data_IF_036963870759
#
_entry.id   IF_036963870759
#
_cell.length_a   1.000
_cell.length_b   1.000
_cell.length_c   1.000
_cell.angle_alpha   90.00
_cell.angle_beta   90.00
_cell.angle_gamma   90.00
#
_symmetry.space_group_name_H-M   'P 1'
#
loop_
_entity.id
_entity.type
_entity.pdbx_description
1 polymer ?
#
# COMPACT_ATOMS: atom_id res chain seq x y z
N UNK A 1 2.96 -40.15 -4.70
CA UNK A 1 3.26 -40.71 -6.18
C UNK A 1 2.51 -41.09 -7.47
N UNK A 2 3.24 -40.66 -8.65
CA UNK A 2 2.63 -41.05 -9.74
C UNK A 2 1.96 -39.37 -9.97
N UNK A 3 3.19 -38.74 -11.40
CA UNK A 3 3.73 -39.50 -12.30
C UNK A 3 2.60 -39.02 -14.02
N UNK A 4 2.95 -38.15 -14.43
CA UNK A 4 3.58 -37.39 -15.96
C UNK A 4 1.97 -37.41 -17.11
N UNK A 5 2.26 -36.59 -17.73
CA UNK A 5 2.07 -36.20 -19.13
C UNK A 5 2.67 -35.01 -19.58
N UNK A 6 3.91 -34.92 -20.05
CA UNK A 6 4.01 -34.85 -21.60
C UNK A 6 2.78 -34.62 -22.49
N UNK A 7 3.00 -33.96 -23.39
CA UNK A 7 4.31 -32.93 -24.54
C UNK A 7 3.57 -32.45 -25.84
N UNK A 8 4.44 -31.48 -26.37
CA UNK A 8 4.29 -30.88 -27.83
C UNK A 8 5.31 -30.07 -27.90
N UNK A 9 6.18 -29.77 -27.92
CA UNK A 9 6.99 -29.64 -29.48
C UNK A 9 6.51 -28.30 -30.65
N UNK A 10 7.30 -27.79 -31.46
CA UNK A 10 8.52 -26.90 -31.33
C UNK A 10 8.28 -26.06 -32.10
N UNK A 11 9.76 -25.58 -32.57
CA UNK A 11 10.36 -24.41 -33.71
C UNK A 11 10.29 -23.41 -33.97
N UNK A 12 11.11 -22.38 -34.37
CA UNK A 12 12.72 -22.39 -34.33
C UNK A 12 13.45 -21.31 -34.12
N UNK A 13 14.59 -21.63 -34.26
CA UNK A 13 15.70 -20.66 -34.40
C UNK A 13 15.68 -20.12 -35.99
N UNK A 14 16.73 -18.84 -35.98
CA UNK A 14 17.78 -18.87 -37.50
C UNK A 14 17.23 -18.16 -38.81
N UNK A 15 17.68 -16.73 -38.80
CA UNK A 15 18.10 -16.45 -39.88
C UNK A 15 18.70 -15.25 -39.00
N UNK A 16 20.24 -14.50 -39.07
CA UNK A 16 21.49 -14.68 -40.47
C UNK A 16 21.12 -13.22 -40.68
N UNK A 17 22.35 -12.65 -41.05
CA UNK A 17 23.02 -11.16 -41.63
C UNK A 17 23.32 -11.78 -43.10
N UNK A 18 23.09 -10.94 -43.81
CA UNK A 18 23.75 -10.59 -44.77
C UNK A 18 23.97 -8.76 -45.27
N UNK A 19 25.19 -8.54 -45.39
CA UNK A 19 25.77 -7.30 -45.77
C UNK A 19 25.65 -6.57 -47.07
N UNK A 20 25.25 -5.12 -47.03
CA UNK A 20 24.91 -4.68 -48.14
C UNK A 20 25.49 -3.41 -48.22
N UNK A 21 26.57 -2.58 -48.36
CA UNK A 21 27.17 -1.42 -48.29
C UNK A 21 26.39 -0.24 -49.41
N UNK A 22 26.07 1.01 -48.79
CA UNK A 22 26.67 2.19 -50.03
C UNK A 22 26.03 2.90 -48.96
N UNK A 23 27.40 3.81 -49.02
CA UNK A 23 27.42 5.32 -48.39
C UNK A 23 27.61 6.14 -49.55
N UNK A 24 27.84 7.37 -50.07
CA UNK A 24 28.18 8.81 -49.03
C UNK A 24 27.03 9.23 -49.50
N UNK A 25 26.61 11.03 -48.46
CA UNK A 25 26.30 12.29 -48.76
C UNK A 25 26.48 13.07 -47.73
N UNK A 26 28.02 13.64 -47.69
CA UNK A 26 27.87 15.09 -46.75
C UNK A 26 28.75 15.79 -47.74
N UNK A 27 28.93 17.06 -47.18
CA UNK A 27 28.40 17.94 -46.23
C UNK A 27 27.61 19.47 -46.16
N UNK A 28 27.49 19.35 -45.18
CA UNK A 28 27.77 21.15 -44.39
C UNK A 28 28.46 21.56 -43.66
N UNK A 29 29.84 21.76 -42.83
CA UNK A 29 30.37 22.29 -42.11
C UNK A 29 29.84 24.04 -41.49
N UNK A 30 29.37 23.88 -40.24
CA UNK A 30 29.88 25.47 -40.03
C UNK A 30 30.39 25.63 -38.76
N UNK A 31 31.92 25.59 -38.28
CA UNK A 31 32.36 25.81 -37.56
C UNK A 31 33.01 27.33 -36.94
N UNK A 32 32.79 27.69 -35.46
CA UNK A 32 33.30 28.89 -35.09
C UNK A 32 33.54 28.69 -33.73
N UNK A 33 34.88 28.80 -33.07
CA UNK A 33 35.76 29.72 -32.32
C UNK A 33 35.27 29.44 -31.08
N UNK A 34 36.42 28.82 -30.04
CA UNK A 34 36.58 28.81 -28.75
C UNK A 34 36.35 30.59 -27.95
N UNK A 35 36.92 30.51 -26.78
CA UNK A 35 37.93 29.99 -26.35
C UNK A 35 38.02 29.80 -24.53
N UNK A 36 38.96 28.68 -24.70
CA UNK A 36 39.59 28.81 -23.29
C UNK A 36 40.42 29.32 -22.22
N UNK A 37 40.26 29.58 -20.95
CA UNK A 37 40.64 30.23 -19.65
C UNK A 37 41.77 29.25 -19.13
N UNK A 38 43.02 29.14 -19.19
CA UNK A 38 43.91 29.96 -18.11
C UNK A 38 44.01 28.90 -17.23
N UNK A 39 45.39 28.27 -16.79
CA UNK A 39 46.08 27.57 -15.65
C UNK A 39 46.61 29.01 -14.99
N UNK A 40 47.17 29.51 -13.85
CA UNK A 40 48.84 29.69 -13.80
C UNK A 40 49.87 28.83 -13.39
N UNK A 41 50.57 28.76 -13.67
CA UNK A 41 51.95 28.44 -13.10
C UNK A 41 52.60 29.49 -12.33
N UNK A 42 53.12 29.23 -11.28
CA UNK A 42 54.21 30.00 -10.54
C UNK A 42 55.56 29.45 -9.89
N UNK A 43 56.41 29.02 -11.04
CA UNK A 43 57.66 28.95 -10.09
C UNK A 43 58.14 30.44 -10.67
N UNK A 44 59.43 30.97 -9.86
CA UNK A 44 60.68 30.58 -9.11
C UNK A 44 61.54 31.80 -8.56
N UNK A 45 62.38 31.54 -7.61
CA UNK A 45 63.32 32.61 -7.20
C UNK A 45 63.25 33.50 -5.80
N UNK A 46 63.83 32.87 -4.98
CA UNK A 46 65.58 33.11 -4.75
C UNK A 46 65.57 34.64 -4.12
N UNK A 47 66.15 34.22 -2.49
CA UNK A 47 67.31 35.00 -2.18
C UNK A 47 67.82 34.62 -0.57
N UNK A 48 68.81 34.94 -0.74
CA UNK A 48 69.41 34.42 1.07
C UNK A 48 70.30 35.74 1.44
N UNK A 49 69.73 35.77 2.32
CA UNK A 49 70.53 36.01 3.74
C UNK A 49 70.53 36.27 5.11
N UNK A 50 71.37 35.26 6.25
CA UNK A 50 71.29 35.58 7.44
C UNK A 50 71.54 36.88 8.63
N UNK A 51 71.12 36.83 9.42
CA UNK A 51 71.68 37.21 10.50
C UNK A 51 71.32 37.41 11.87
N UNK A 52 71.59 36.75 12.99
CA UNK A 52 72.07 36.85 14.80
C UNK A 52 70.32 36.54 15.28
N UNK A 53 70.28 35.84 16.36
CA UNK A 53 69.50 35.51 17.65
C UNK A 53 70.00 36.94 18.43
N UNK A 54 68.82 36.87 19.67
CA UNK A 54 69.30 36.84 20.77
C UNK A 54 68.30 36.15 21.63
N UNK A 55 68.36 35.92 22.67
CA UNK A 55 67.71 34.95 23.43
C UNK A 55 66.99 36.18 24.51
N UNK A 56 65.59 36.19 24.31
CA UNK A 56 64.87 36.13 25.71
C UNK A 56 64.15 35.30 26.15
N UNK A 57 64.08 35.03 27.00
CA UNK A 57 63.49 33.93 28.64
C UNK A 57 62.03 35.27 28.78
N UNK A 58 60.82 34.68 29.06
CA UNK A 58 59.48 35.32 29.37
C UNK A 58 58.38 33.59 29.65
N UNK A 59 57.58 34.01 30.47
CA UNK A 59 57.48 32.75 31.46
C UNK A 59 56.16 32.41 30.20
N UNK A 60 55.39 31.14 30.88
CA UNK A 60 54.05 30.32 30.24
C UNK A 60 53.02 30.88 30.53
N UNK A 61 52.68 31.58 29.04
CA UNK A 61 51.19 31.80 29.37
C UNK A 61 50.16 30.66 29.02
N UNK A 62 49.68 29.88 29.88
CA UNK A 62 48.58 29.14 29.90
C UNK A 62 47.34 29.73 29.78
N UNK A 63 47.13 30.34 27.91
CA UNK A 63 46.15 30.54 27.64
C UNK A 63 45.90 30.35 26.02
N UNK A 64 45.99 29.18 25.45
CA UNK A 64 45.55 28.65 24.41
C UNK A 64 45.03 27.09 24.05
N UNK A 65 43.89 26.96 24.97
CA UNK A 65 42.90 26.02 24.53
C UNK A 65 41.29 26.33 24.86
N UNK A 66 40.59 27.52 24.17
CA UNK A 66 39.54 28.12 23.72
C UNK A 66 39.12 27.90 22.48
N UNK A 67 39.43 27.80 21.07
CA UNK A 67 39.48 27.57 20.15
C UNK A 67 39.06 26.24 19.20
N UNK A 68 39.15 25.28 19.82
CA UNK A 68 39.38 23.99 19.30
C UNK A 68 38.37 22.90 18.91
N UNK A 69 36.91 23.09 20.06
CA UNK A 69 36.33 22.06 20.12
C UNK A 69 35.22 22.57 19.02
N UNK A 70 34.58 23.93 18.88
CA UNK A 70 33.21 24.47 17.83
C UNK A 70 33.63 24.58 16.61
N UNK A 71 34.74 25.36 16.44
CA UNK A 71 35.43 25.29 15.17
C UNK A 71 35.76 23.74 14.02
N UNK A 72 35.95 23.05 15.07
CA UNK A 72 36.66 22.06 14.22
C UNK A 72 35.75 21.08 14.04
N UNK A 73 34.42 20.74 15.16
CA UNK A 73 32.98 20.20 14.67
C UNK A 73 32.25 21.11 13.47
N UNK A 74 32.44 22.21 13.45
CA UNK A 74 31.58 22.79 12.45
C UNK A 74 32.34 22.57 10.97
N UNK A 75 33.43 22.86 11.01
CA UNK A 75 34.16 21.68 9.87
C UNK A 75 34.22 20.92 9.42
N UNK A 76 34.02 19.85 10.20
CA UNK A 76 34.13 18.35 9.72
C UNK A 76 32.61 18.36 9.51
N UNK A 77 31.44 18.65 10.35
CA UNK A 77 29.61 18.94 9.78
C UNK A 77 29.40 19.28 8.71
N UNK A 78 30.54 20.47 8.03
CA UNK A 78 30.32 20.98 6.61
C UNK A 78 31.35 20.46 5.67
N UNK A 79 32.34 19.44 5.83
CA UNK A 79 33.16 18.61 4.94
C UNK A 79 32.13 17.64 4.86
N UNK A 80 31.64 16.81 5.84
CA UNK A 80 30.88 15.54 5.53
C UNK A 80 28.99 16.19 4.99
N UNK A 81 28.68 17.07 5.03
CA UNK A 81 27.43 17.61 3.85
C UNK A 81 27.73 17.99 2.99
N UNK A 82 28.59 18.33 2.29
CA UNK A 82 29.31 18.61 0.80
C UNK A 82 29.36 17.35 0.24
N UNK A 83 30.55 16.56 1.47
CA UNK A 83 30.70 15.36 0.51
C UNK A 83 29.13 14.59 0.55
N UNK A 84 27.81 14.69 1.30
CA UNK A 84 27.18 13.85 1.52
C UNK A 84 26.16 14.34 -0.03
N UNK A 85 26.05 15.45 -0.46
CA UNK A 85 25.55 16.58 -1.43
C UNK A 85 26.12 16.13 -2.66
N UNK A 86 27.39 15.74 -2.67
CA UNK A 86 28.21 15.43 -4.52
C UNK A 86 27.97 13.89 -4.44
N UNK A 87 27.11 13.26 -3.48
CA UNK A 87 27.37 11.95 -3.84
C UNK A 87 25.74 11.67 -3.98
N UNK A 88 24.98 12.77 -3.84
CA UNK A 88 24.01 12.70 -3.91
C UNK A 88 23.33 13.00 -6.04
N UNK A 89 24.12 14.06 -5.77
CA UNK A 89 24.74 14.70 -7.00
C UNK A 89 24.84 13.73 -8.31
N UNK A 90 25.71 12.79 -7.91
CA UNK A 90 25.96 12.04 -8.86
C UNK A 90 25.01 10.99 -9.13
N UNK A 91 24.34 10.56 -7.76
CA UNK A 91 23.50 9.39 -7.40
C UNK A 91 22.17 9.88 -9.03
N UNK A 92 21.63 11.52 -8.43
CA UNK A 92 20.67 12.06 -9.37
C UNK A 92 21.24 11.97 -10.83
N UNK A 93 22.45 12.39 -11.21
CA UNK A 93 22.79 12.48 -12.51
C UNK A 93 22.82 11.16 -13.27
N UNK A 94 23.04 10.13 -12.51
CA UNK A 94 22.90 8.63 -12.53
C UNK A 94 21.53 8.08 -13.16
N UNK A 95 20.75 8.66 -12.26
CA UNK A 95 18.99 7.97 -12.47
C UNK A 95 18.76 8.92 -13.82
N UNK A 96 18.42 10.50 -13.66
CA UNK A 96 18.78 10.48 -15.40
C UNK A 96 18.92 9.76 -16.60
N UNK A 97 20.53 9.37 -16.41
CA UNK A 97 21.18 8.98 -17.02
C UNK A 97 20.27 7.36 -17.58
N UNK A 98 19.88 6.53 -16.49
CA UNK A 98 19.74 5.26 -16.90
C UNK A 98 18.47 5.20 -17.26
N UNK A 99 17.13 6.46 -16.57
CA UNK A 99 16.05 6.89 -17.03
C UNK A 99 15.85 7.39 -18.78
N UNK A 100 16.57 7.98 -19.23
CA UNK A 100 16.73 8.30 -20.98
C UNK A 100 16.72 7.13 -21.79
N UNK A 101 17.60 6.13 -21.45
CA UNK A 101 17.63 5.30 -22.04
C UNK A 101 16.65 3.88 -21.61
N UNK A 102 15.63 4.20 -20.35
CA UNK A 102 14.23 3.26 -20.48
C UNK A 102 12.54 3.84 -21.09
N UNK A 103 13.14 5.16 -21.87
CA UNK A 103 11.63 5.91 -22.02
C UNK A 103 12.07 5.51 -23.44
N UNK A 104 12.43 4.80 -24.58
CA UNK A 104 11.81 3.92 -25.68
C UNK A 104 10.94 3.02 -25.39
N UNK A 105 10.19 2.65 -24.47
CA UNK A 105 9.33 1.56 -24.53
C UNK A 105 7.91 2.32 -24.26
N UNK A 106 6.83 1.84 -24.89
CA UNK A 106 5.62 2.78 -24.51
C UNK A 106 4.75 2.26 -23.28
N UNK A 107 5.44 1.80 -22.49
CA UNK A 107 5.23 0.86 -20.87
C UNK A 107 5.72 1.08 -19.90
N UNK A 108 5.45 2.22 -19.55
CA UNK A 108 6.45 2.71 -18.08
C UNK A 108 6.39 2.24 -17.10
N UNK A 109 5.36 1.19 -16.66
CA UNK A 109 5.80 0.58 -15.63
C UNK A 109 6.14 -0.87 -16.01
N UNK A 110 6.27 -1.32 -17.05
CA UNK A 110 7.07 -2.80 -17.20
C UNK A 110 8.22 -2.24 -17.15
N UNK A 111 8.90 -1.13 -18.45
CA UNK A 111 10.09 -0.83 -18.73
C UNK A 111 10.38 -0.59 -17.34
N UNK A 112 9.93 -0.21 -15.92
CA UNK A 112 10.43 0.11 -14.80
C UNK A 112 10.73 -0.71 -13.97
N UNK A 113 9.66 -2.00 -13.92
CA UNK A 113 9.83 -3.29 -13.25
C UNK A 113 11.11 -3.94 -13.95
N UNK A 114 11.61 -3.91 -14.92
CA UNK A 114 12.70 -4.79 -15.67
C UNK A 114 13.93 -3.67 -15.20
N UNK A 115 14.14 -2.85 -14.92
CA UNK A 115 15.15 -1.69 -14.75
C UNK A 115 15.56 -1.95 -13.58
N UNK A 116 14.41 -2.51 -12.59
CA UNK A 116 14.50 -2.40 -10.55
C UNK A 116 15.61 -3.84 -10.93
N UNK A 117 15.25 -4.47 -11.62
CA UNK A 117 15.65 -5.85 -11.47
C UNK A 117 17.60 -6.28 -11.53
N UNK A 118 18.06 -5.09 -12.62
CA UNK A 118 19.25 -4.44 -12.79
C UNK A 118 20.36 -4.02 -11.65
N UNK A 119 21.56 -4.94 -11.88
CA UNK A 119 22.62 -4.31 -10.98
C UNK A 119 23.17 -2.52 -11.52
N UNK A 120 22.77 -2.00 -12.28
CA UNK A 120 22.77 -0.81 -12.11
C UNK A 120 22.03 0.09 -11.50
N UNK A 121 20.45 -0.28 -10.92
CA UNK A 121 19.23 0.28 -10.30
C UNK A 121 19.87 -0.02 -8.54
N UNK A 122 20.46 -1.20 -8.44
CA UNK A 122 20.96 -1.86 -7.54
C UNK A 122 21.98 -0.52 -6.59
N UNK A 123 23.17 -0.65 -7.50
CA UNK A 123 24.42 0.34 -7.24
C UNK A 123 23.54 1.74 -6.90
N UNK A 124 22.34 2.04 -7.59
CA UNK A 124 22.31 3.26 -7.39
C UNK A 124 21.14 3.14 -6.25
N UNK A 125 20.73 2.52 -6.23
CA UNK A 125 20.22 2.76 -4.68
C UNK A 125 21.66 2.74 -3.50
N UNK A 126 22.36 1.94 -3.47
CA UNK A 126 23.68 1.71 -2.10
C UNK A 126 23.87 3.26 -2.71
N UNK A 127 24.15 4.19 -3.61
CA UNK A 127 24.55 5.81 -3.70
C UNK A 127 23.69 6.82 -2.81
N UNK A 128 22.21 6.13 -3.25
CA UNK A 128 21.37 7.05 -2.56
C UNK A 128 21.65 6.83 -0.59
N UNK A 129 21.32 5.75 -0.39
CA UNK A 129 21.82 5.13 1.11
C UNK A 129 23.08 6.12 1.49
N UNK A 130 23.99 6.02 0.76
CA UNK A 130 25.33 6.92 1.27
C UNK A 130 25.24 8.38 0.87
N UNK A 131 24.64 8.54 0.59
CA UNK A 131 24.34 10.30 0.80
C UNK A 131 23.00 10.64 1.88
N UNK A 132 22.79 9.77 2.26
CA UNK A 132 21.02 9.80 3.53
C UNK A 132 19.95 9.90 2.84
N UNK A 133 19.26 10.11 1.72
CA UNK A 133 18.60 10.18 0.78
C UNK A 133 17.72 9.15 0.41
N UNK A 134 16.81 9.35 0.42
CA UNK A 134 15.49 7.99 -0.09
C UNK A 134 15.68 7.73 -2.09
N UNK A 135 16.18 6.80 -2.25
CA UNK A 135 16.52 6.65 -4.02
C UNK A 135 14.67 6.72 -4.46
N UNK A 136 13.75 6.54 -3.52
CA UNK A 136 12.04 6.33 -4.16
C UNK A 136 11.74 8.00 -4.32
N UNK A 137 12.65 8.86 -3.62
CA UNK A 137 11.87 10.62 -4.30
C UNK A 137 11.88 10.58 -5.62
N UNK A 138 12.93 10.15 -6.28
CA UNK A 138 13.19 10.78 -7.26
C UNK A 138 12.34 10.16 -8.76
N UNK A 139 12.15 8.47 -8.03
CA UNK A 139 11.06 8.00 -9.26
C UNK A 139 9.55 8.45 -9.08
N UNK A 140 9.28 8.54 -7.52
CA UNK A 140 8.00 9.24 -7.49
C UNK A 140 7.77 10.83 -7.88
N UNK A 141 9.04 11.56 -7.99
CA UNK A 141 8.91 13.04 -8.53
C UNK A 141 8.80 13.09 -9.77
N UNK A 142 9.23 11.76 -10.76
CA UNK A 142 9.30 11.54 -12.24
C UNK A 142 7.62 10.88 -12.57
N UNK A 143 8.02 9.47 -12.27
CA UNK A 143 5.98 9.15 -11.79
C UNK A 143 5.05 9.15 -11.27
N UNK A 144 5.27 10.07 -10.40
CA UNK A 144 4.01 9.90 -9.34
C UNK A 144 4.16 8.89 -8.54
N UNK A 145 3.24 9.10 -7.55
CA UNK A 145 2.90 7.76 -6.41
C UNK A 145 2.27 7.05 -6.92
N UNK A 146 1.41 7.24 -7.92
CA UNK A 146 0.32 5.78 -7.99
C UNK A 146 1.53 4.90 -8.67
N UNK A 147 2.10 5.15 -10.17
CA UNK A 147 2.56 4.34 -11.00
C UNK A 147 3.78 3.61 -10.27
N UNK A 148 4.54 4.36 -9.42
CA UNK A 148 5.52 3.72 -8.44
C UNK A 148 5.02 2.84 -7.67
N UNK A 149 3.81 3.00 -6.56
CA UNK A 149 3.45 2.09 -5.95
C UNK A 149 2.07 0.56 -6.63
N UNK A 150 2.42 1.27 -7.76
CA UNK A 150 1.42 0.11 -8.88
C UNK A 150 2.90 -0.84 -9.16
N UNK A 151 4.09 -0.50 -9.42
CA UNK A 151 4.93 -1.30 -9.98
C UNK A 151 5.63 -1.93 -9.13
N UNK A 152 5.69 -1.23 -7.33
CA UNK A 152 6.11 -1.87 -6.49
C UNK A 152 5.15 -2.79 -5.19
N UNK A 153 3.88 -2.45 -5.97
CA UNK A 153 2.70 -3.30 -5.10
C UNK A 153 2.92 -4.98 -5.28
N UNK A 154 3.98 -5.66 -6.42
CA UNK A 154 4.68 -6.86 -6.21
C UNK A 154 5.41 -7.20 -5.63
N UNK A 155 6.53 -6.72 -4.76
CA UNK A 155 7.05 -6.52 -3.68
C UNK A 155 6.37 -6.69 -2.42
N UNK A 156 5.77 -6.05 -2.56
CA UNK A 156 4.73 -6.23 -1.26
C UNK A 156 3.89 -7.71 -0.94
N UNK A 157 4.39 -8.93 -0.84
CA UNK A 157 4.55 -10.01 -0.46
C UNK A 157 3.25 -9.78 1.16
N UNK A 158 2.39 -10.09 1.05
CA UNK A 158 1.43 -10.79 1.94
C UNK A 158 1.76 -11.82 3.18
N UNK A 159 3.15 -11.28 3.63
CA UNK A 159 3.31 -12.02 5.19
C UNK A 159 2.73 -11.17 6.32
N UNK A 160 1.60 -11.29 5.88
CA UNK A 160 0.96 -10.61 7.00
C UNK A 160 0.64 -10.23 8.33
N UNK A 161 1.62 -10.81 9.06
CA UNK A 161 1.61 -11.01 10.61
C UNK A 161 2.93 -10.72 11.47
N UNK A 162 3.63 -10.34 9.98
CA UNK A 162 4.60 -9.83 11.39
C UNK A 162 5.30 -8.37 10.06
N UNK A 163 5.29 -7.01 10.90
CA UNK A 163 6.05 -5.99 10.47
C UNK A 163 7.50 -5.83 10.52
N UNK A 164 8.38 -7.05 11.55
CA UNK A 164 9.67 -7.41 11.38
C UNK A 164 10.06 -8.13 10.30
N UNK A 165 9.56 -8.86 9.10
CA UNK A 165 9.92 -9.12 8.09
C UNK A 165 9.83 -8.19 6.90
N UNK A 166 9.35 -6.57 6.79
CA UNK A 166 10.22 -5.99 5.96
C UNK A 166 11.26 -5.28 6.68
N UNK A 167 11.95 -5.20 7.53
CA UNK A 167 13.41 -5.22 7.86
C UNK A 167 14.13 -6.35 6.96
N UNK A 168 13.69 -7.11 6.28
CA UNK A 168 14.36 -8.29 5.55
C UNK A 168 14.37 -8.05 4.28
N UNK A 169 14.20 -6.65 3.48
CA UNK A 169 13.91 -6.65 2.25
C UNK A 169 14.88 -6.77 1.31
N UNK A 170 15.28 -7.85 0.63
CA UNK A 170 16.20 -8.39 0.40
C UNK A 170 16.70 -7.63 -1.44
N UNK A 171 15.36 -7.87 -1.96
CA UNK A 171 15.33 -7.52 -3.49
C UNK A 171 15.19 -5.47 -3.42
N UNK A 172 16.00 -5.12 -4.57
CA UNK A 172 15.56 -3.56 -4.92
C UNK A 172 13.94 -3.11 -4.49
N UNK A 173 13.43 -3.56 -5.76
CA UNK A 173 11.67 -3.45 -5.57
C UNK A 173 11.08 -3.83 -3.94
N UNK A 174 11.33 -5.00 -2.92
CA UNK A 174 11.18 -4.70 -2.27
C UNK A 174 11.45 -3.17 -0.97
N UNK A 175 12.67 -2.84 -1.11
CA UNK A 175 13.63 -1.76 -0.20
C UNK A 175 12.66 -0.62 -0.94
N UNK A 176 12.53 -0.39 -2.11
CA UNK A 176 12.23 0.68 -2.75
C UNK A 176 10.08 0.85 -1.82
N UNK A 177 9.69 -0.27 -1.90
CA UNK A 177 8.36 -0.37 -1.67
C UNK A 177 8.28 0.14 -0.04
N UNK A 178 9.75 -0.47 0.86
CA UNK A 178 9.73 0.35 1.81
C UNK A 178 10.06 1.31 2.28
N UNK A 179 11.36 1.63 1.56
CA UNK A 179 10.72 3.65 0.97
C UNK A 179 9.85 4.73 0.61
N UNK A 180 9.16 3.57 0.34
CA UNK A 180 7.47 3.97 -0.31
C UNK A 180 6.43 4.70 0.86
N UNK A 181 6.72 3.64 1.56
CA UNK A 181 6.15 3.38 3.01
C UNK A 181 6.22 4.51 3.82
N UNK A 182 7.25 4.29 3.72
CA UNK A 182 8.16 5.55 5.24
C UNK A 182 8.11 6.83 4.65
N UNK A 183 8.27 7.26 3.22
CA UNK A 183 8.16 8.54 2.78
C UNK A 183 6.75 8.90 2.90
N UNK A 184 5.47 8.04 2.92
CA UNK A 184 4.07 8.38 3.23
C UNK A 184 4.13 9.04 4.71
N UNK A 185 4.40 7.76 5.60
CA UNK A 185 4.67 7.90 6.89
C UNK A 185 5.29 9.41 7.24
N UNK A 186 6.51 9.83 6.91
CA UNK A 186 7.35 11.13 7.09
C UNK A 186 6.58 12.57 6.27
N UNK A 187 6.05 12.17 5.97
CA UNK A 187 5.05 13.44 4.97
C UNK A 187 3.61 13.48 5.45
N UNK A 188 2.94 12.30 6.30
CA UNK A 188 2.01 12.54 6.80
C UNK A 188 0.98 12.31 6.51
N UNK A 189 1.31 11.32 5.12
CA UNK A 189 -0.29 11.04 4.75
C UNK A 189 -1.40 10.25 5.21
N UNK A 190 -2.46 10.08 5.27
CA UNK A 190 -3.62 9.70 5.99
C UNK A 190 -3.89 7.99 5.18
N UNK A 191 -4.33 7.48 5.58
CA UNK A 191 -5.07 6.05 5.16
C UNK A 191 -5.67 6.02 4.09
N UNK A 192 -6.56 7.36 3.99
CA UNK A 192 -7.65 8.02 2.97
C UNK A 192 -6.31 8.50 1.86
N UNK A 193 -5.94 9.49 2.14
CA UNK A 193 -4.93 9.95 0.99
C UNK A 193 -3.94 8.89 0.40
N UNK A 194 -3.57 7.96 1.07
CA UNK A 194 -3.28 6.78 0.02
C UNK A 194 -4.04 5.51 -0.52
N UNK A 195 -5.38 5.78 0.19
CA UNK A 195 -6.35 4.79 -0.54
C UNK A 195 -6.49 5.84 -1.68
N UNK A 196 -6.30 7.37 -2.11
CA UNK A 196 -6.85 7.84 -3.29
C UNK A 196 -5.13 7.92 -4.26
N UNK A 197 -4.25 8.16 -3.47
CA UNK A 197 -3.16 7.84 -4.24
C UNK A 197 -3.10 6.73 -5.31
N UNK A 198 -3.48 5.72 -4.78
CA UNK A 198 -3.94 4.09 -5.14
C UNK A 198 -4.72 4.39 -6.31
N UNK A 199 -5.60 5.11 -6.03
CA UNK A 199 -7.39 5.14 -7.00
C UNK A 199 -7.72 3.48 -6.76
N UNK A 200 -7.86 3.21 -5.36
CA UNK A 200 -8.65 2.36 -4.88
C UNK A 200 -10.49 2.61 -5.28
N UNK A 201 -10.77 3.10 -5.90
CA UNK A 201 -12.34 3.38 -6.11
C UNK A 201 -12.46 4.08 -7.75
N UNK A 202 -11.29 3.98 -8.17
CA UNK A 202 -11.13 3.51 -9.59
C UNK A 202 -10.34 2.29 -10.43
N UNK A 203 -11.26 2.20 -11.13
CA UNK A 203 -10.30 0.97 -12.11
C UNK A 203 -10.31 1.37 -13.64
N UNK A 204 -8.68 1.82 -14.14
CA UNK A 204 -8.27 1.20 -15.18
C UNK A 204 -8.83 0.65 -16.27
N UNK A 205 -10.19 -0.08 -16.41
CA UNK A 205 -10.52 -0.37 -17.61
C UNK A 205 -10.00 0.02 -19.07
N UNK A 206 -9.95 -0.99 -20.18
CA UNK A 206 -10.33 -0.91 -21.00
C UNK A 206 -11.46 -0.68 -22.08
N UNK A 207 -11.83 0.35 -22.67
CA UNK A 207 -13.56 0.25 -23.48
C UNK A 207 -13.73 -1.38 -23.25
N UNK A 208 -12.48 -2.26 -23.94
CA UNK A 208 -13.32 -3.64 -24.23
C UNK A 208 -13.72 -3.99 -23.13
N UNK A 209 -12.85 -4.04 -21.74
CA UNK A 209 -13.35 -4.64 -20.42
C UNK A 209 -14.62 -4.14 -20.18
N UNK A 210 -14.57 -3.07 -20.03
CA UNK A 210 -16.08 -2.36 -20.20
C UNK A 210 -17.21 -3.02 -21.07
N UNK A 211 -17.30 -2.85 -22.12
CA UNK A 211 -18.26 -3.87 -23.26
C UNK A 211 -18.59 -5.06 -22.99
N UNK A 212 -17.25 -5.93 -22.42
CA UNK A 212 -17.45 -7.32 -21.66
C UNK A 212 -18.28 -7.23 -20.51
N UNK A 213 -18.13 -6.13 -19.58
CA UNK A 213 -18.79 -6.12 -18.22
C UNK A 213 -20.00 -5.78 -18.43
N UNK A 214 -20.54 -4.72 -19.51
CA UNK A 214 -21.84 -4.52 -19.57
C UNK A 214 -22.58 -5.70 -20.14
N UNK A 215 -22.12 -6.50 -21.15
CA UNK A 215 -22.72 -7.98 -21.51
C UNK A 215 -22.70 -8.48 -20.73
N UNK A 216 -22.43 -8.35 -19.52
CA UNK A 216 -22.77 -9.78 -18.60
C UNK A 216 -24.14 -9.45 -17.68
N UNK A 217 -24.01 -8.21 -17.94
CA UNK A 217 -25.55 -7.89 -16.60
C UNK A 217 -24.82 -7.71 -15.90
N UNK A 218 -23.89 -7.50 -15.18
CA UNK A 218 -23.48 -7.32 -13.94
C UNK A 218 -23.46 -6.51 -13.20
N UNK A 219 -23.80 -6.35 -12.05
CA UNK A 219 -23.84 -4.51 -11.43
C UNK A 219 -22.19 -4.46 -11.62
N UNK A 220 -21.86 -3.19 -12.51
CA UNK A 220 -20.41 -2.88 -13.28
C UNK A 220 -19.72 -2.38 -11.74
N UNK A 221 -20.56 -1.67 -10.60
CA UNK A 221 -19.56 -1.37 -9.27
C UNK A 221 -19.28 -2.93 -8.48
N UNK A 222 -19.96 -4.11 -8.81
CA UNK A 222 -19.49 -5.00 -8.25
C UNK A 222 -18.69 -6.24 -8.88
N UNK A 223 -18.78 -6.09 -10.08
CA UNK A 223 -17.04 -6.30 -10.62
C UNK A 223 -15.99 -5.43 -10.78
N UNK A 224 -15.99 -4.12 -10.50
CA UNK A 224 -15.25 -2.90 -10.13
C UNK A 224 -14.63 -3.47 -9.09
N UNK A 225 -15.33 -3.68 -7.79
CA UNK A 225 -14.78 -3.96 -6.08
C UNK A 225 -14.74 -5.47 -6.11
N UNK A 226 -14.73 -6.06 -6.80
CA UNK A 226 -14.35 -7.48 -6.52
C UNK A 226 -13.03 -7.63 -7.29
N UNK A 227 -12.82 -7.15 -8.20
CA UNK A 227 -11.68 -7.31 -8.95
C UNK A 227 -10.00 -6.19 -8.02
N UNK A 228 -10.71 -5.30 -7.69
CA UNK A 228 -9.93 -4.14 -6.82
C UNK A 228 -9.72 -4.99 -5.69
N UNK A 229 -10.61 -5.81 -4.80
CA UNK A 229 -10.26 -6.14 -3.53
C UNK A 229 -9.11 -7.26 -3.64
N UNK A 230 -8.96 -8.15 -4.69
CA UNK A 230 -8.24 -9.12 -5.20
C UNK A 230 -6.64 -7.98 -5.81
N UNK A 231 -6.87 -7.26 -6.06
CA UNK A 231 -5.57 -6.33 -6.03
C UNK A 231 -4.61 -6.23 -5.70
N UNK A 232 -3.10 -6.78 -6.20
CA UNK A 232 -2.07 -5.92 -5.09
C UNK A 232 -2.05 -4.58 -4.38
N UNK A 233 -2.63 -3.56 -4.94
CA UNK A 233 -3.43 -2.64 -4.48
C UNK A 233 -3.43 -2.68 -3.19
N UNK A 234 -4.27 -3.74 -2.58
CA UNK A 234 -5.03 -3.78 -1.31
C UNK A 234 -3.64 -3.82 -0.24
N UNK A 235 -2.79 -4.94 -0.42
CA UNK A 235 -1.80 -5.03 -0.10
C UNK A 235 -1.17 -3.91 0.52
N UNK A 236 -0.59 -2.93 -0.30
CA UNK A 236 -0.10 -1.49 -0.20
C UNK A 236 -0.75 -0.80 0.94
N UNK A 237 -2.00 -0.69 1.12
CA UNK A 237 -2.55 -0.29 1.83
C UNK A 237 -2.67 -0.70 3.22
N UNK A 238 -3.07 -2.32 3.13
CA UNK A 238 -2.95 -2.95 4.46
C UNK A 238 -1.61 -2.70 5.28
N UNK A 239 -0.43 -3.17 4.54
CA UNK A 239 0.72 -2.78 4.84
C UNK A 239 1.40 -1.40 5.62
N UNK A 240 0.49 -0.14 4.67
CA UNK A 240 0.39 0.94 5.43
C UNK A 240 0.00 1.07 7.02
N UNK A 241 -1.55 0.51 6.85
CA UNK A 241 -2.37 0.60 7.75
C UNK A 241 -0.77 -0.25 9.20
N UNK A 242 -0.46 -1.19 8.99
CA UNK A 242 0.41 -1.94 9.94
C UNK A 242 1.37 -1.10 10.31
N UNK A 243 2.15 0.09 9.34
CA UNK A 243 3.01 0.82 9.86
C UNK A 243 2.51 1.98 10.24
N UNK A 244 1.48 2.64 10.48
CA UNK A 244 0.78 4.18 11.02
C UNK A 244 0.27 3.62 12.18
N UNK A 245 -0.63 2.78 12.07
CA UNK A 245 -1.38 2.04 13.40
C UNK A 245 -1.14 0.55 13.84
N UNK A 246 -0.09 0.30 14.51
CA UNK A 246 0.29 -1.34 13.98
C UNK A 246 -0.92 -1.91 15.25
N UNK A 247 -1.41 -1.03 16.31
CA UNK A 247 -2.04 -1.97 17.38
C UNK A 247 -3.65 -2.31 17.19
N UNK A 248 -3.78 -1.10 16.24
CA UNK A 248 -5.12 -1.27 15.59
C UNK A 248 -5.09 -1.33 14.18
N UNK A 249 -3.99 -2.05 12.97
CA UNK A 249 -3.96 -1.63 11.56
C UNK A 249 -4.95 -2.38 10.95
N UNK A 250 -5.49 -3.75 11.39
CA UNK A 250 -7.38 -4.09 10.91
C UNK A 250 -8.24 -2.85 10.79
N UNK A 251 -8.81 -2.26 12.15
CA UNK A 251 -9.76 -1.94 12.19
C UNK A 251 -9.15 -0.16 11.00
N UNK A 252 -8.04 0.50 11.28
CA UNK A 252 -7.60 1.36 10.65
C UNK A 252 -7.71 1.17 9.36
N UNK A 253 -7.10 0.23 8.57
CA UNK A 253 -7.53 -0.19 7.19
C UNK A 253 -9.24 -0.21 6.63
N UNK A 254 -9.66 -0.95 8.02
CA UNK A 254 -11.21 -1.25 7.42
C UNK A 254 -12.09 0.54 7.27
N UNK A 255 -11.63 1.15 8.17
CA UNK A 255 -11.96 2.38 8.14
C UNK A 255 -11.65 3.20 6.78
N UNK A 256 -10.76 3.17 6.09
CA UNK A 256 -10.10 3.33 4.88
C UNK A 256 -10.98 2.77 3.84
N UNK A 257 -11.06 1.43 3.88
CA UNK A 257 -11.75 0.96 2.90
C UNK A 257 -13.33 1.62 3.10
N UNK A 258 -14.03 1.41 4.34
CA UNK A 258 -15.14 2.37 4.20
C UNK A 258 -15.51 3.53 3.53
N UNK A 259 -14.74 4.43 3.68
CA UNK A 259 -14.47 6.03 3.69
C UNK A 259 -14.62 6.11 2.00
N UNK A 260 -13.32 5.18 1.47
CA UNK A 260 -12.88 5.37 0.21
C UNK A 260 -13.87 4.64 -1.06
N UNK A 261 -14.86 3.75 -0.25
CA UNK A 261 -15.90 2.93 -1.16
C UNK A 261 -17.77 3.84 -0.80
N UNK A 262 -17.35 4.83 -0.19
CA UNK A 262 -18.17 5.63 -0.18
C UNK A 262 -19.92 5.56 0.99
N UNK A 263 -18.68 4.76 2.33
CA UNK A 263 -19.34 4.92 3.36
C UNK A 263 -19.66 3.41 4.18
N UNK A 264 -20.06 2.80 5.31
CA UNK A 264 -20.63 1.82 5.57
C UNK A 264 -21.41 0.89 5.04
N UNK A 265 -22.43 1.19 5.17
CA UNK A 265 -23.45 1.07 4.34
C UNK A 265 -23.35 0.94 2.36
N UNK A 266 -22.47 1.75 1.76
CA UNK A 266 -22.20 1.28 0.29
C UNK A 266 -21.23 0.24 0.27
N UNK A 267 -20.24 0.47 1.16
CA UNK A 267 -19.01 -0.79 1.42
C UNK A 267 -19.68 -1.99 1.21
N UNK A 268 -20.35 -2.18 2.85
CA UNK A 268 -21.04 -3.63 2.98
C UNK A 268 -21.85 -4.39 2.27
N UNK A 269 -22.83 -3.43 1.09
CA UNK A 269 -23.38 -3.78 0.39
C UNK A 269 -22.58 -4.09 -0.76
N UNK A 270 -21.53 -3.59 -1.27
CA UNK A 270 -20.44 -3.75 -2.63
C UNK A 270 -19.88 -5.40 -2.03
N UNK A 271 -19.18 -5.57 -0.71
CA UNK A 271 -18.97 -6.44 -0.27
C UNK A 271 -19.93 -7.63 -0.24
N UNK A 272 -20.77 -7.27 0.33
CA UNK A 272 -22.05 -8.77 0.22
C UNK A 272 -22.49 -9.29 -0.96
N UNK A 273 -22.53 -8.31 -2.16
CA UNK A 273 -22.71 -8.46 -3.33
C UNK A 273 -21.54 -9.68 -4.04
N UNK A 274 -20.40 -9.10 -3.91
CA UNK A 274 -18.76 -9.83 -4.47
C UNK A 274 -19.02 -10.82 -3.93
N UNK A 275 -19.75 -11.16 -2.54
CA UNK A 275 -19.71 -12.63 -1.92
C UNK A 275 -19.64 -13.68 -2.72
N UNK A 276 -20.77 -13.52 -3.62
CA UNK A 276 -20.94 -14.46 -5.03
C UNK A 276 -19.46 -15.00 -5.00
N UNK A 277 -18.40 -14.30 -6.00
CA UNK A 277 -17.18 -14.63 -6.13
C UNK A 277 -16.59 -15.34 -5.12
N UNK A 278 -16.02 -16.88 -4.91
CA UNK A 278 -15.54 -17.80 -3.82
C UNK A 278 -14.50 -17.27 -3.27
N UNK A 279 -13.83 -16.46 -4.03
CA UNK A 279 -12.70 -16.04 -3.73
C UNK A 279 -12.65 -14.68 -2.37
N UNK A 280 -13.20 -14.38 -2.38
CA UNK A 280 -13.20 -13.09 -1.52
C UNK A 280 -14.06 -13.42 -0.12
N UNK A 281 -14.58 -15.10 -0.34
CA UNK A 281 -15.45 -15.67 1.00
C UNK A 281 -15.05 -15.35 2.62
N UNK A 282 -13.68 -16.08 2.63
CA UNK A 282 -12.97 -15.74 3.84
C UNK A 282 -12.16 -14.12 4.39
N UNK A 283 -12.14 -13.24 3.17
CA UNK A 283 -12.00 -11.89 3.43
C UNK A 283 -13.40 -10.81 4.02
N UNK A 284 -14.20 -11.37 3.17
CA UNK A 284 -15.63 -11.30 3.46
C UNK A 284 -15.74 -11.73 4.94
N UNK A 285 -15.58 -12.40 5.45
CA UNK A 285 -15.80 -12.62 6.85
C UNK A 285 -14.76 -12.26 7.88
N UNK A 286 -13.68 -12.22 7.56
CA UNK A 286 -12.60 -11.21 8.33
C UNK A 286 -13.17 -9.61 7.92
N UNK A 287 -13.46 -9.20 7.36
CA UNK A 287 -13.57 -7.77 7.27
C UNK A 287 -14.86 -7.40 8.12
N UNK A 288 -16.30 -8.41 7.66
CA UNK A 288 -17.33 -8.41 8.92
C UNK A 288 -16.29 -8.51 10.43
N UNK A 289 -15.59 -9.11 10.55
CA UNK A 289 -15.41 -9.66 12.56
C UNK A 289 -14.82 -8.20 12.80
N UNK A 290 -13.53 -8.04 11.82
CA UNK A 290 -13.31 -6.68 12.44
C UNK A 290 -14.21 -5.25 12.57
N UNK A 291 -15.01 -5.37 11.75
CA UNK A 291 -16.12 -4.06 11.81
C UNK A 291 -17.52 -4.30 13.27
N UNK A 292 -17.67 -5.87 13.58
CA UNK A 292 -18.04 -6.37 14.64
C UNK A 292 -17.02 -5.87 15.97
N UNK A 293 -16.02 -6.24 15.79
CA UNK A 293 -14.71 -5.80 17.13
C UNK A 293 -14.88 -4.22 17.01
N UNK A 294 -14.72 -3.73 16.10
CA UNK A 294 -14.48 -2.04 15.94
C UNK A 294 -15.87 -1.96 16.84
N UNK A 295 -17.13 -2.00 16.53
CA UNK A 295 -18.40 -1.71 16.67
C UNK A 295 -18.64 -1.75 18.32
N UNK A 296 -18.04 -2.98 18.92
CA UNK A 296 -18.17 -3.63 19.70
C UNK A 296 -17.16 -2.28 21.22
N UNK A 297 -16.17 -2.13 20.37
CA UNK A 297 -15.41 -1.23 21.08
C UNK A 297 -15.92 0.34 21.17
N UNK A 298 -16.51 1.09 20.24
CA UNK A 298 -17.34 1.77 20.19
C UNK A 298 -18.81 1.74 20.51
N UNK A 299 -19.26 0.87 21.72
CA UNK A 299 -19.85 0.68 22.05
C UNK A 299 -21.17 0.75 21.01
N UNK A 300 -21.51 0.55 19.70
CA UNK A 300 -22.48 0.48 19.19
C UNK A 300 -23.42 -0.22 19.24
N UNK A 301 -24.74 0.09 19.36
CA UNK A 301 -26.07 -0.90 19.46
C UNK A 301 -25.84 -1.81 18.50
N UNK A 302 -26.41 -3.32 19.46
CA UNK A 302 -26.32 -4.33 18.24
C UNK A 302 -27.36 -4.09 16.66
N UNK A 303 -28.54 -3.48 17.22
CA UNK A 303 -29.46 -3.40 16.29
C UNK A 303 -29.05 -2.38 14.81
N UNK A 304 -27.83 -1.88 15.18
CA UNK A 304 -27.78 -0.71 14.11
C UNK A 304 -26.47 -0.79 13.78
N UNK A 305 -25.41 -2.17 14.96
CA UNK A 305 -24.21 -2.99 14.04
C UNK A 305 -24.63 -3.93 12.42
N UNK A 306 -25.65 -4.40 12.91
CA UNK A 306 -26.51 -5.42 12.18
C UNK A 306 -27.29 -4.81 10.95
N UNK A 307 -27.79 -3.59 11.42
CA UNK A 307 -28.45 -2.67 10.15
C UNK A 307 -27.46 -2.29 8.80
N UNK A 308 -25.65 -1.97 9.41
CA UNK A 308 -25.17 -1.69 8.54
C UNK A 308 -24.98 -3.26 7.42
N UNK A 309 -24.36 -4.39 8.78
CA UNK A 309 -23.59 -5.62 7.80
C UNK A 309 -24.77 -6.40 7.17
N UNK A 310 -26.01 -6.10 7.63
CA UNK A 310 -26.93 -6.39 6.46
C UNK A 310 -27.58 -6.16 5.31
N UNK A 311 -26.78 -4.73 5.21
CA UNK A 311 -26.83 -4.16 3.78
C UNK A 311 -26.27 -5.31 2.53
N UNK A 312 -27.60 -4.48 1.24
CA UNK A 312 -27.53 -5.48 0.01
C UNK A 312 -28.03 -7.13 0.51
N UNK A 313 -27.64 -7.40 1.53
CA UNK A 313 -28.76 -8.53 1.64
C UNK A 313 -30.49 -8.58 1.89
N UNK A 314 -31.26 -9.90 1.43
CA UNK A 314 -32.68 -10.49 1.81
C UNK A 314 -32.89 -10.38 3.25
N UNK A 315 -34.20 -9.91 3.75
CA UNK A 315 -34.59 -9.30 5.38
C UNK A 315 -34.12 -10.59 5.65
N UNK A 316 -34.19 -11.81 5.25
CA UNK A 316 -34.16 -13.35 5.96
C UNK A 316 -32.72 -14.17 6.07
N UNK A 317 -31.56 -13.24 5.38
CA UNK A 317 -30.18 -13.57 5.45
C UNK A 317 -30.25 -13.29 7.08
N UNK A 318 -30.86 -12.39 7.75
CA UNK A 318 -30.30 -12.32 9.45
C UNK A 318 -30.52 -14.13 9.90
N UNK A 319 -31.17 -14.79 9.23
CA UNK A 319 -31.95 -15.82 9.87
C UNK A 319 -30.55 -17.11 9.93
N UNK A 320 -29.13 -17.05 9.15
CA UNK A 320 -28.19 -17.74 8.40
C UNK A 320 -27.73 -18.13 9.63
N UNK A 321 -27.71 -19.07 10.05
CA UNK A 321 -26.50 -19.88 11.00
C UNK A 321 -25.58 -19.28 11.17
N UNK A 322 -24.61 -19.00 10.23
CA UNK A 322 -23.68 -18.07 10.52
C UNK A 322 -23.51 -16.82 11.01
N UNK A 323 -24.81 -15.79 10.41
CA UNK A 323 -24.90 -14.68 10.81
C UNK A 323 -25.80 -14.54 12.06
N UNK A 324 -26.27 -15.81 12.13
CA UNK A 324 -27.03 -15.70 14.01
C UNK A 324 -25.73 -15.95 14.89
N UNK A 325 -24.53 -16.56 14.57
CA UNK A 325 -23.60 -17.22 15.52
C UNK A 325 -23.17 -15.74 15.72
N UNK A 326 -22.83 -15.07 14.99
CA UNK A 326 -22.28 -13.89 15.19
C UNK A 326 -23.12 -12.90 15.44
N UNK A 327 -24.25 -12.54 15.77
CA UNK A 327 -25.46 -11.69 16.04
C UNK A 327 -25.29 -12.02 17.58
N UNK A 328 -25.57 -13.62 18.15
CA UNK A 328 -25.45 -14.15 19.23
C UNK A 328 -24.39 -13.74 20.41
N UNK A 329 -23.07 -14.14 19.66
CA UNK A 329 -21.77 -13.41 20.16
C UNK A 329 -21.83 -12.14 20.28
N UNK A 330 -22.11 -11.15 19.76
CA UNK A 330 -21.83 -9.53 19.63
C UNK A 330 -23.10 -9.08 20.61
N UNK A 331 -24.31 -9.58 20.94
CA UNK A 331 -24.88 -9.52 21.68
C UNK A 331 -24.68 -9.85 23.13
N UNK A 332 -24.29 -11.29 22.90
CA UNK A 332 -23.79 -11.42 24.44
C UNK A 332 -23.05 -10.74 25.23
N UNK A 333 -21.83 -10.26 24.19
CA UNK A 333 -20.32 -9.63 24.43
C UNK A 333 -21.08 -8.30 24.73
N UNK A 334 -21.74 -7.08 24.28
CA UNK A 334 -22.17 -5.99 24.29
C UNK A 334 -22.84 -5.65 25.82
N UNK A 335 -23.98 -6.82 25.98
CA UNK A 335 -24.15 -6.84 27.09
C UNK A 335 -23.30 -6.93 28.50
N UNK A 336 -22.65 -7.83 28.43
CA UNK A 336 -21.57 -8.57 29.70
C UNK A 336 -21.52 -7.64 30.41
N UNK A 337 -21.22 -5.74 30.29
CA UNK A 337 -21.55 -5.74 31.63
C UNK A 337 -22.27 -4.02 31.65
N UNK A 338 -23.53 -4.33 31.29
CA UNK A 338 -24.39 -3.40 30.91
C UNK A 338 -25.76 -3.50 31.58
N UNK A 339 -26.47 -3.18 32.82
CA UNK A 339 -27.32 -3.10 33.70
C UNK A 339 -28.75 -3.64 32.59
N UNK A 340 -29.35 -4.50 33.30
CA UNK A 340 -30.52 -5.88 32.65
C UNK A 340 -31.59 -4.25 31.77
N UNK A 341 -31.82 -3.22 32.53
CA UNK A 341 -32.77 -1.87 31.42
C UNK A 341 -31.83 -1.73 30.32
N UNK A 342 -30.40 -1.49 30.24
CA UNK A 342 -29.86 -1.59 29.14
C UNK A 342 -29.34 -2.50 27.99
N UNK A 343 -30.02 -3.54 28.57
CA UNK A 343 -29.38 -4.91 27.70
C UNK A 343 -30.04 -4.93 26.44
N UNK A 344 -29.40 -5.32 25.16
CA UNK A 344 -30.26 -5.55 23.87
C UNK A 344 -30.44 -7.10 23.86
N UNK A 345 -31.71 -7.88 23.34
CA UNK A 345 -31.81 -9.26 23.19
C UNK A 345 -31.77 -9.71 21.79
N UNK A 346 -31.17 -10.89 21.72
CA UNK A 346 -31.01 -11.23 19.72
C UNK A 346 -32.50 -10.57 19.19
N UNK A 347 -33.66 -11.05 19.91
CA UNK A 347 -35.14 -11.02 19.46
C UNK A 347 -35.36 -9.98 19.25
N UNK A 348 -35.23 -8.51 19.95
CA UNK A 348 -35.03 -7.20 19.56
C UNK A 348 -34.52 -6.53 18.51
N UNK A 349 -33.05 -7.49 17.86
CA UNK A 349 -31.96 -7.03 17.02
C UNK A 349 -32.74 -7.96 15.99
N UNK A 350 -33.10 -8.96 16.09
CA UNK A 350 -34.41 -9.06 14.60
C UNK A 350 -35.33 -8.97 14.62
N UNK A 351 -36.41 -8.69 15.41
CA UNK A 351 -37.68 -8.21 15.52
C UNK A 351 -37.47 -6.45 14.65
N UNK A 352 -36.75 -5.79 15.03
CA UNK A 352 -35.87 -4.28 14.56
C UNK A 352 -35.67 -4.43 13.03
N UNK A 353 -34.60 -5.09 12.87
CA UNK A 353 -33.67 -5.31 11.30
C UNK A 353 -34.95 -6.18 10.26
N UNK A 354 -35.78 -7.09 10.60
CA UNK A 354 -37.09 -7.45 9.72
C UNK A 354 -38.02 -6.87 9.52
N UNK A 355 -38.13 -5.90 10.32
CA UNK A 355 -39.63 -4.98 10.47
C UNK A 355 -40.96 -4.93 11.39
N UNK A 356 -40.14 -5.68 11.77
CA UNK A 356 -40.82 -5.54 13.47
C UNK A 356 -41.81 -7.11 13.56
N UNK A 357 -42.73 -7.57 14.61
CA UNK A 357 -43.08 -8.68 14.53
C UNK A 357 -43.42 -9.55 12.96
N UNK A 358 -44.40 -8.87 12.65
CA UNK A 358 -44.74 -9.23 11.19
C UNK A 358 -43.72 -9.69 9.89
N UNK A 359 -42.80 -8.87 10.61
CA UNK A 359 -41.63 -9.02 9.38
C UNK A 359 -40.99 -10.26 9.79
N UNK A 360 -40.57 -10.59 11.02
CA UNK A 360 -39.84 -11.86 11.67
C UNK A 360 -40.69 -13.15 11.34
N UNK A 361 -42.00 -12.79 11.33
CA UNK A 361 -42.74 -14.20 11.31
C UNK A 361 -43.05 -14.39 9.88
N UNK A 362 -42.79 -13.42 9.18
CA UNK A 362 -42.86 -14.07 7.71
C UNK A 362 -41.14 -14.54 7.48
N UNK A 363 -40.27 -13.95 8.09
CA UNK A 363 -39.04 -14.55 7.79
C UNK A 363 -38.57 -15.82 8.20
N UNK A 364 -39.45 -15.78 9.33
CA UNK A 364 -39.56 -17.64 10.11
C UNK A 364 -40.24 -18.57 9.36
N UNK A 365 -41.12 -18.34 8.89
CA UNK A 365 -41.87 -18.75 7.99
C UNK A 365 -41.27 -19.26 6.39
N UNK A 366 -41.10 -18.62 6.05
CA UNK A 366 -40.33 -18.49 4.72
C UNK A 366 -39.10 -19.19 4.89
N UNK A 367 -37.86 -19.53 5.61
CA UNK A 367 -37.14 -20.03 5.97
C UNK A 367 -37.48 -21.64 6.09
N UNK A 368 -38.65 -22.25 6.38
CA UNK A 368 -39.06 -23.89 6.75
C UNK A 368 -38.04 -23.91 8.04
N UNK A 369 -38.18 -23.13 9.07
CA UNK A 369 -36.81 -23.31 9.96
C UNK A 369 -38.16 -24.80 10.87
N UNK A 370 -37.56 -25.74 10.86
CA UNK A 370 -37.83 -26.99 11.66
C UNK A 370 -38.33 -26.54 13.36
N UNK A 371 -39.37 -26.79 13.43
CA UNK A 371 -39.61 -26.66 14.97
C UNK A 371 -39.07 -26.51 16.01
N UNK A 372 -37.54 -27.00 16.08
CA UNK A 372 -36.48 -27.04 17.17
C UNK A 372 -35.74 -26.06 17.00
N UNK A 373 -35.94 -24.94 16.07
CA UNK A 373 -35.33 -23.75 16.26
C UNK A 373 -36.15 -22.57 16.88
N UNK A 374 -38.15 -22.88 16.61
CA UNK A 374 -38.43 -22.22 16.87
C UNK A 374 -39.36 -21.97 18.88
N UNK A 375 -38.34 -23.58 19.04
CA UNK A 375 -38.60 -24.07 20.76
C UNK A 375 -37.04 -23.15 21.09
N UNK A 376 -36.04 -22.64 20.74
CA UNK A 376 -34.83 -21.76 21.24
C UNK A 376 -35.06 -20.29 20.97
N UNK A 377 -36.12 -19.71 20.52
CA UNK A 377 -36.97 -18.52 20.95
C UNK A 377 -37.67 -18.22 22.22
N UNK A 378 -37.89 -18.57 22.90
CA UNK A 378 -38.57 -18.82 23.75
C UNK A 378 -38.95 -17.01 24.25
N UNK A 379 -40.40 -17.39 23.71
CA UNK A 379 -41.45 -16.37 24.20
C UNK A 379 -43.31 -17.12 23.84
N UNK A 380 -43.86 -17.17 24.70
CA UNK A 380 -44.98 -18.00 24.46
C UNK A 380 -46.02 -17.57 23.47
N UNK A 381 -45.77 -16.20 22.86
CA UNK A 381 -46.65 -15.99 21.74
C UNK A 381 -45.96 -16.21 20.36
N UNK A 382 -44.86 -16.90 19.91
CA UNK A 382 -44.90 -17.63 19.13
C UNK A 382 -45.49 -18.80 18.87
N UNK A 383 -45.32 -19.62 19.71
CA UNK A 383 -45.99 -21.08 20.02
C UNK A 383 -47.50 -21.27 19.58
N UNK A 384 -48.16 -19.99 20.33
CA UNK A 384 -49.59 -20.48 20.18
C UNK A 384 -49.79 -20.18 18.51
N UNK A 385 -48.91 -18.87 17.89
CA UNK A 385 -49.30 -18.70 16.45
C UNK A 385 -48.84 -19.80 15.62
N UNK A 386 -47.71 -20.79 15.75
CA UNK A 386 -47.46 -21.73 15.20
C UNK A 386 -48.60 -23.02 15.28
N UNK A 387 -48.82 -23.44 16.61
CA UNK A 387 -49.61 -23.86 16.45
C UNK A 387 -51.30 -23.70 16.05
N UNK A 388 -51.81 -22.58 15.70
CA UNK A 388 -53.13 -22.15 14.98
C UNK A 388 -52.73 -22.70 13.66
N UNK A 389 -52.47 -23.59 12.89
CA UNK A 389 -52.43 -24.30 11.56
C UNK A 389 -52.68 -25.50 12.35
#
# INVERSE_FOLDING_TARGET
MRVHYLAFLASSALSARVDGVMEPGAPNETALYFPAAVRPSIASDDDVTATRSPTRVGPPNVEERGLSGTIVSSALSKLGSRGKSMVLARAQDKFYNLQKNSIRDNDVEHSLQNALKTKAWDDLYDRYKLSGHLMIDDPTKHYGDEIIARVLSQAVKADSRNPAKFAKATTLTEKLALDQLTRWQTRKKTLDDVFDTLRLNHLDFTPDALAHIALLKKNLEVVVFSRMMRSRKMNVLENYSKLTAPENSEVAYLRALMKGFGGEKKFFKLLRQANEDKALVDMTDDLEDVFLKMSLADNTNPVAAFQILRTGLPKEALLNERIMDKLTTYVKTYNENKPAARQVTVLDVLDTNLGGERGLLKSLVNKNLHEDTIYSLRTPTLREMVSRR
#
